data_IF_469834256514
#
_entry.id   IF_469834256514
#
_cell.length_a   1.000
_cell.length_b   1.000
_cell.length_c   1.000
_cell.angle_alpha   90.00
_cell.angle_beta   90.00
_cell.angle_gamma   90.00
#
_symmetry.space_group_name_H-M   'P 1'
#
loop_
_entity.id
_entity.type
_entity.pdbx_description
1 polymer ?
#
# COMPACT_ATOMS: atom_id res chain seq x y z
N UNK A 1 66.88 -43.50 35.06
CA UNK A 1 67.19 -42.58 36.12
C UNK A 1 67.20 -41.33 34.78
N UNK A 2 66.47 -40.08 35.42
CA UNK A 2 65.79 -39.91 36.11
C UNK A 2 64.45 -38.93 35.53
N UNK A 3 63.45 -38.80 36.33
CA UNK A 3 62.30 -38.09 36.12
C UNK A 3 62.52 -36.43 35.78
N UNK A 4 61.95 -35.63 35.14
CA UNK A 4 61.09 -34.36 35.48
C UNK A 4 60.35 -34.44 34.67
N UNK A 5 58.70 -34.47 34.91
CA UNK A 5 57.95 -33.83 34.12
C UNK A 5 57.69 -32.02 34.30
N UNK A 6 57.02 -31.36 33.80
CA UNK A 6 56.41 -29.97 33.89
C UNK A 6 55.66 -29.53 33.19
N UNK A 7 54.48 -29.34 34.40
CA UNK A 7 53.02 -29.00 34.31
C UNK A 7 52.50 -27.95 33.15
N UNK A 8 51.75 -28.06 32.10
CA UNK A 8 51.03 -27.11 31.04
C UNK A 8 50.44 -26.23 32.14
N UNK A 9 50.14 -25.18 32.60
CA UNK A 9 49.41 -24.10 33.00
C UNK A 9 48.61 -23.19 31.69
N UNK A 10 47.38 -23.81 31.57
CA UNK A 10 46.70 -23.00 30.09
C UNK A 10 45.92 -22.27 30.72
N UNK A 11 46.32 -21.35 31.20
CA UNK A 11 45.05 -20.31 31.45
C UNK A 11 45.04 -19.00 30.11
N UNK A 12 44.52 -19.27 29.58
CA UNK A 12 43.43 -18.60 27.92
C UNK A 12 42.59 -17.66 28.78
N UNK A 13 42.57 -16.72 29.09
CA UNK A 13 41.46 -15.57 29.81
C UNK A 13 41.17 -14.86 28.23
N UNK A 14 39.71 -14.51 28.06
CA UNK A 14 39.40 -14.49 26.72
C UNK A 14 39.50 -12.72 26.64
N UNK A 15 40.48 -12.82 25.52
CA UNK A 15 40.52 -11.60 24.98
C UNK A 15 39.97 -10.69 24.74
N UNK A 16 39.89 -9.84 25.45
CA UNK A 16 39.06 -8.08 25.28
C UNK A 16 39.50 -7.25 24.22
N UNK A 17 39.07 -7.36 22.76
CA UNK A 17 38.94 -7.06 21.54
C UNK A 17 38.03 -5.72 21.92
N UNK A 18 38.97 -4.75 22.45
CA UNK A 18 38.26 -3.59 22.67
C UNK A 18 37.89 -2.77 21.50
N UNK A 19 36.37 -3.13 20.81
CA UNK A 19 35.75 -2.96 19.38
C UNK A 19 35.51 -1.26 19.87
N UNK A 20 36.61 -0.38 18.87
CA UNK A 20 35.91 0.96 18.64
C UNK A 20 34.64 1.34 18.55
N UNK A 21 34.06 2.10 19.28
CA UNK A 21 32.77 2.75 18.99
C UNK A 21 32.32 3.35 18.08
N UNK A 22 31.37 2.55 17.03
CA UNK A 22 31.34 3.45 16.11
C UNK A 22 30.64 4.57 15.76
N UNK A 23 31.43 5.33 14.45
CA UNK A 23 30.85 6.75 15.01
C UNK A 23 29.51 7.02 14.71
N UNK A 24 28.28 5.86 14.35
CA UNK A 24 27.22 6.41 13.86
C UNK A 24 26.06 6.09 15.48
N UNK A 25 26.83 5.23 16.02
CA UNK A 25 26.29 4.96 17.54
C UNK A 25 26.05 6.33 18.39
N UNK A 26 24.80 6.39 19.09
CA UNK A 26 24.68 7.53 20.14
C UNK A 26 25.81 7.87 21.00
N UNK A 27 26.05 9.16 21.01
CA UNK A 27 26.59 9.48 22.40
C UNK A 27 26.31 8.95 23.72
N UNK A 28 24.86 9.36 24.10
CA UNK A 28 24.41 8.47 25.01
C UNK A 28 24.27 6.97 25.56
N UNK A 29 24.39 6.31 24.73
CA UNK A 29 24.40 5.33 25.21
C UNK A 29 25.73 4.37 25.30
N UNK A 30 25.71 3.52 26.39
CA UNK A 30 27.15 2.65 26.72
C UNK A 30 27.92 2.03 25.30
N UNK A 31 29.10 1.98 25.10
CA UNK A 31 29.45 0.83 24.39
C UNK A 31 30.40 -0.37 24.75
N UNK A 32 30.70 -1.53 24.11
CA UNK A 32 29.16 -2.11 23.91
C UNK A 32 27.85 -2.36 24.69
N UNK A 33 26.64 -2.60 24.06
CA UNK A 33 25.34 -2.67 24.71
C UNK A 33 25.49 -3.98 25.73
N UNK A 34 24.88 -3.39 26.83
CA UNK A 34 24.88 -4.66 27.73
C UNK A 34 24.02 -5.37 27.78
N UNK A 35 22.96 -5.83 26.72
CA UNK A 35 22.26 -6.77 26.24
C UNK A 35 21.77 -6.88 24.86
N UNK A 36 21.82 -8.28 24.23
CA UNK A 36 22.03 -8.00 22.86
C UNK A 36 20.52 -8.98 22.86
N UNK A 37 19.91 -8.12 22.53
CA UNK A 37 18.37 -8.66 22.40
C UNK A 37 18.17 -9.29 20.76
N UNK A 38 17.44 -9.81 20.39
CA UNK A 38 17.36 -9.97 18.66
C UNK A 38 17.08 -8.90 17.99
N UNK A 39 17.47 -8.54 16.53
CA UNK A 39 17.42 -6.96 16.16
C UNK A 39 15.36 -7.16 16.40
N UNK A 40 14.77 -5.67 16.73
CA UNK A 40 13.34 -5.88 16.62
C UNK A 40 12.50 -5.88 18.08
N UNK A 41 12.80 -6.15 19.01
CA UNK A 41 12.89 -6.15 20.27
C UNK A 41 12.63 -4.72 21.07
N UNK A 42 13.80 -4.03 20.82
CA UNK A 42 13.91 -2.73 20.96
C UNK A 42 12.88 -1.71 20.02
N UNK A 43 12.12 -2.21 18.59
CA UNK A 43 11.85 -1.16 18.17
C UNK A 43 10.07 -1.92 18.54
N UNK A 44 10.03 -3.06 18.88
CA UNK A 44 8.77 -3.44 19.76
C UNK A 44 8.28 -2.91 21.39
N UNK A 45 9.73 -2.44 21.96
CA UNK A 45 9.76 -1.84 23.29
C UNK A 45 9.46 -0.40 22.87
N UNK A 46 10.32 -0.03 22.27
CA UNK A 46 9.55 1.81 21.76
C UNK A 46 8.52 1.98 20.91
N UNK A 47 7.72 0.90 20.38
CA UNK A 47 6.16 1.09 19.83
C UNK A 47 5.66 0.75 20.68
N UNK A 48 5.68 0.10 22.27
CA UNK A 48 4.76 -0.30 22.63
C UNK A 48 4.73 1.37 23.62
N UNK A 49 6.16 1.91 24.22
CA UNK A 49 6.35 2.86 24.76
C UNK A 49 5.64 4.20 24.38
N UNK A 50 5.34 3.78 22.84
CA UNK A 50 5.26 5.22 22.31
C UNK A 50 3.57 4.86 22.13
N UNK A 51 2.81 3.64 22.04
CA UNK A 51 1.26 3.25 22.67
C UNK A 51 1.09 4.38 23.87
N UNK A 52 1.73 3.49 24.53
CA UNK A 52 1.43 3.50 26.33
C UNK A 52 1.69 5.23 26.51
N UNK A 53 2.37 6.46 25.64
CA UNK A 53 2.33 7.88 25.69
C UNK A 53 1.34 8.18 24.80
N UNK A 54 0.91 7.68 23.89
CA UNK A 54 0.10 8.27 23.04
C UNK A 54 -1.33 7.54 23.43
N UNK A 55 -1.60 6.50 24.15
CA UNK A 55 -3.07 6.29 25.44
C UNK A 55 -2.85 7.55 26.19
N UNK A 56 -1.45 8.12 26.86
CA UNK A 56 -1.81 8.99 28.00
C UNK A 56 -2.02 10.48 27.18
N UNK A 57 -1.67 10.80 26.23
CA UNK A 57 -1.98 12.06 25.36
C UNK A 57 -3.38 11.66 24.73
N UNK A 58 -4.08 10.74 24.11
CA UNK A 58 -5.57 10.94 23.95
C UNK A 58 -6.40 10.74 24.76
N UNK A 59 -6.05 11.10 26.22
CA UNK A 59 -7.03 11.43 27.22
C UNK A 59 -7.42 12.60 27.29
N UNK A 60 -6.85 13.51 26.30
CA UNK A 60 -7.35 15.02 26.49
C UNK A 60 -8.36 15.18 25.97
N UNK A 61 -9.02 14.37 24.39
CA UNK A 61 -10.14 14.64 23.90
C UNK A 61 -11.43 13.54 24.73
N UNK A 62 -11.01 13.03 25.34
CA UNK A 62 -12.04 11.86 25.93
C UNK A 62 -13.12 13.00 26.58
N UNK A 63 -12.96 14.24 26.52
CA UNK A 63 -14.24 15.21 26.51
C UNK A 63 -15.49 15.02 25.96
N UNK A 64 -15.75 14.34 25.09
CA UNK A 64 -17.11 14.25 24.18
C UNK A 64 -18.13 13.55 24.99
N UNK A 65 -18.07 12.36 25.83
CA UNK A 65 -19.03 11.90 26.07
C UNK A 65 -19.87 13.06 27.11
N UNK A 66 -18.99 14.06 27.35
CA UNK A 66 -20.16 15.44 28.09
C UNK A 66 -20.91 16.04 27.65
N UNK A 67 -20.60 16.32 26.46
CA UNK A 67 -21.74 17.06 25.32
C UNK A 67 -23.07 16.19 24.92
N UNK A 68 -22.49 14.97 24.79
CA UNK A 68 -24.05 14.49 24.53
C UNK A 68 -25.13 14.21 25.67
N UNK A 69 -24.48 14.09 27.29
CA UNK A 69 -25.27 14.41 28.56
C UNK A 69 -25.63 15.37 28.68
N UNK A 70 -24.84 16.78 27.88
CA UNK A 70 -25.05 18.00 28.38
C UNK A 70 -26.01 18.42 27.27
N UNK A 71 -26.52 18.20 25.97
CA UNK A 71 -27.33 18.47 25.04
C UNK A 71 -28.49 17.92 25.26
N UNK A 72 -28.63 16.47 26.07
CA UNK A 72 -29.97 15.60 26.62
C UNK A 72 -30.39 16.42 27.65
N UNK A 73 -29.16 17.11 28.70
CA UNK A 73 -30.05 17.15 29.72
C UNK A 73 -30.43 18.93 29.43
N UNK A 74 -29.31 19.45 28.72
CA UNK A 74 -30.31 20.88 27.89
C UNK A 74 -31.31 21.16 27.48
N UNK A 75 -31.79 19.79 26.70
CA UNK A 75 -33.19 19.79 26.04
C UNK A 75 -34.41 19.39 27.13
N UNK A 76 -33.54 18.47 28.06
CA UNK A 76 -35.10 18.28 29.05
C UNK A 76 -34.99 19.24 29.82
N UNK A 77 -33.81 20.06 30.35
CA UNK A 77 -34.04 21.53 31.79
C UNK A 77 -34.83 22.58 30.49
N UNK A 78 -34.60 22.61 29.31
CA UNK A 78 -35.26 23.72 28.65
C UNK A 78 -36.68 23.46 28.13
N UNK A 79 -36.96 21.95 28.36
CA UNK A 79 -38.05 21.54 28.22
C UNK A 79 -38.58 21.58 29.36
N UNK A 80 -38.30 21.11 30.66
CA UNK A 80 -38.92 21.84 31.90
C UNK A 80 -39.20 22.86 32.67
N UNK A 81 -38.14 23.67 31.77
CA UNK A 81 -38.50 25.43 32.06
C UNK A 81 -39.53 25.76 31.74
N UNK A 82 -39.84 25.38 29.81
CA UNK A 82 -40.86 25.82 29.44
C UNK A 82 -42.06 25.37 30.22
N UNK A 83 -42.10 24.24 30.12
CA UNK A 83 -43.56 23.73 31.26
C UNK A 83 -43.67 24.68 32.77
N UNK A 84 -42.69 24.29 33.06
CA UNK A 84 -43.23 25.68 34.36
C UNK A 84 -43.27 26.63 34.65
N UNK A 85 -42.46 27.79 33.26
CA UNK A 85 -42.71 28.92 33.15
C UNK A 85 -44.50 28.95 32.64
N UNK A 86 -45.04 28.17 31.93
CA UNK A 86 -46.29 27.65 31.33
C UNK A 86 -47.43 27.55 32.26
N UNK A 87 -46.87 26.88 33.25
CA UNK A 87 -47.50 26.74 34.46
C UNK A 87 -47.67 27.78 35.14
N UNK A 88 -46.81 27.98 35.78
CA UNK A 88 -46.24 29.76 36.84
C UNK A 88 -47.35 30.33 36.79
N UNK A 89 -47.34 31.18 34.94
CA UNK A 89 -48.16 32.16 34.04
C UNK A 89 -49.46 31.63 34.14
N UNK A 90 -50.11 30.40 34.00
CA UNK A 90 -51.57 29.87 34.57
C UNK A 90 -52.12 29.61 35.67
N UNK A 91 -51.02 29.65 36.75
CA UNK A 91 -51.29 29.75 37.94
C UNK A 91 -51.39 31.49 39.03
N UNK A 92 -50.43 32.73 38.22
CA UNK A 92 -50.38 33.99 38.23
C UNK A 92 -51.77 34.40 37.91
N UNK A 93 -52.07 33.86 36.57
CA UNK A 93 -52.92 34.81 36.02
C UNK A 93 -54.59 34.08 36.55
N UNK A 94 -54.77 32.67 37.30
CA UNK A 94 -55.70 32.33 37.76
C UNK A 94 -55.38 33.05 39.31
N UNK A 95 -55.07 33.04 39.77
CA UNK A 95 -54.59 34.09 41.48
C UNK A 95 -54.86 35.19 41.13
N UNK A 96 -54.79 35.71 39.86
CA UNK A 96 -54.84 37.57 39.84
C UNK A 96 -56.35 37.56 39.53
N UNK A 97 -56.78 36.71 38.57
CA UNK A 97 -58.46 36.95 38.02
C UNK A 97 -59.57 36.04 39.18
N UNK A 98 -58.62 35.38 39.89
CA UNK A 98 -59.77 34.53 41.02
C UNK A 98 -60.34 35.82 42.34
N UNK A 99 -60.21 36.37 42.38
CA UNK A 99 -60.36 37.16 43.28
C UNK A 99 -61.18 38.71 43.19
N UNK A 100 -62.22 38.35 42.42
CA UNK A 100 -63.25 39.39 41.54
C UNK A 100 -64.36 38.18 41.34
N UNK A 101 -65.04 37.93 42.59
CA UNK A 101 -66.76 37.53 41.95
C UNK A 101 -66.94 37.08 40.51
N UNK A 102 -66.24 36.81 39.69
CA UNK A 102 -66.75 36.18 38.68
C UNK A 102 -66.25 34.47 38.59
N UNK A 103 -66.53 33.58 39.81
CA UNK A 103 -66.17 31.98 40.04
C UNK A 103 -66.26 31.12 38.98
N UNK A 104 -66.98 31.34 38.17
CA UNK A 104 -67.40 30.26 36.45
C UNK A 104 -66.49 30.27 35.42
N UNK A 105 -66.15 31.67 34.84
CA UNK A 105 -65.53 31.43 33.52
C UNK A 105 -64.26 30.83 33.46
N UNK A 106 -63.33 31.48 34.54
CA UNK A 106 -62.10 31.43 34.09
C UNK A 106 -61.18 30.42 34.46
N UNK A 107 -61.81 30.13 35.68
CA UNK A 107 -61.88 28.75 36.76
C UNK A 107 -61.48 27.55 35.82
N UNK A 108 -62.53 27.35 35.12
CA UNK A 108 -63.62 26.75 33.90
C UNK A 108 -62.52 26.79 32.86
N UNK A 109 -61.93 27.58 32.13
CA UNK A 109 -60.69 27.85 31.27
C UNK A 109 -59.27 27.72 31.63
N UNK A 110 -59.03 27.98 32.84
CA UNK A 110 -57.47 27.53 33.33
C UNK A 110 -56.69 25.99 33.50
N UNK A 111 -58.16 25.21 34.19
CA UNK A 111 -57.91 23.89 34.07
C UNK A 111 -57.70 22.87 32.79
N UNK A 112 -58.34 23.25 31.65
CA UNK A 112 -58.17 22.57 30.52
C UNK A 112 -57.07 23.51 29.46
N UNK A 113 -56.63 24.50 29.95
CA UNK A 113 -55.09 25.33 29.57
C UNK A 113 -54.10 24.45 29.94
N UNK A 114 -54.34 24.45 30.97
CA UNK A 114 -52.98 23.67 31.73
C UNK A 114 -52.46 22.11 31.16
N UNK A 115 -53.51 21.52 31.00
CA UNK A 115 -53.71 20.40 30.25
C UNK A 115 -53.51 20.01 29.28
N UNK A 116 -53.32 21.21 28.15
CA UNK A 116 -53.13 21.02 26.83
C UNK A 116 -51.72 21.79 26.72
N UNK A 117 -51.02 22.22 27.75
CA UNK A 117 -49.76 23.22 27.78
C UNK A 117 -48.98 21.88 28.25
N UNK A 118 -49.63 21.27 29.38
CA UNK A 118 -48.78 19.74 29.78
C UNK A 118 -48.93 18.69 28.32
N UNK A 119 -49.59 18.46 27.70
CA UNK A 119 -49.55 17.63 26.84
C UNK A 119 -48.91 18.34 25.64
N UNK A 120 -48.90 19.10 25.18
CA UNK A 120 -47.43 19.85 24.23
C UNK A 120 -45.95 19.85 24.59
N UNK A 121 -46.16 20.15 26.26
CA UNK A 121 -44.86 19.54 26.52
C UNK A 121 -44.06 18.46 26.25
N UNK A 122 -44.97 17.56 26.79
CA UNK A 122 -44.63 15.94 26.80
C UNK A 122 -44.31 15.55 25.26
N UNK A 123 -45.33 16.31 24.51
CA UNK A 123 -45.00 15.95 22.84
C UNK A 123 -43.24 16.42 22.33
N UNK A 124 -43.56 18.11 22.30
CA UNK A 124 -42.09 18.62 22.16
C UNK A 124 -40.76 17.18 22.85
N UNK A 125 -41.06 17.17 24.17
CA UNK A 125 -40.16 16.39 25.11
C UNK A 125 -39.64 15.40 24.20
N UNK A 126 -40.93 14.58 23.77
CA UNK A 126 -40.91 13.21 22.98
C UNK A 126 -40.48 13.60 21.63
N UNK A 127 -40.36 14.21 20.34
CA UNK A 127 -40.04 14.83 19.72
C UNK A 127 -38.60 14.94 19.86
N UNK A 128 -38.37 16.36 20.83
CA UNK A 128 -36.59 16.30 20.77
C UNK A 128 -35.80 15.33 21.36
N UNK A 129 -36.25 14.50 22.34
CA UNK A 129 -35.97 12.87 22.42
C UNK A 129 -35.19 11.90 21.59
N UNK A 130 -36.58 12.21 20.36
CA UNK A 130 -36.23 11.10 19.44
C UNK A 130 -35.52 11.66 18.03
N UNK A 131 -35.60 12.95 17.98
CA UNK A 131 -35.07 13.34 17.03
C UNK A 131 -32.77 13.63 17.54
N UNK A 132 -33.01 13.66 19.19
CA UNK A 132 -31.54 13.61 19.55
C UNK A 132 -31.06 12.24 19.39
N UNK A 133 -31.97 11.37 19.79
CA UNK A 133 -31.97 9.60 19.28
C UNK A 133 -31.74 9.46 17.80
N UNK A 134 -31.77 10.17 16.85
CA UNK A 134 -31.80 10.00 15.56
C UNK A 134 -30.74 10.64 15.10
N UNK A 135 -30.11 11.47 15.57
CA UNK A 135 -29.04 12.19 14.75
C UNK A 135 -27.39 11.92 15.82
N UNK A 136 -28.10 12.14 17.01
CA UNK A 136 -26.55 12.03 17.91
C UNK A 136 -26.13 10.55 17.77
N UNK A 137 -26.58 9.75 17.72
CA UNK A 137 -26.38 7.90 17.54
C UNK A 137 -25.39 8.10 16.45
N UNK A 138 -25.98 8.02 15.34
CA UNK A 138 -24.96 8.03 14.03
C UNK A 138 -23.56 8.72 13.69
N UNK A 139 -23.89 10.22 14.59
CA UNK A 139 -22.85 10.88 14.49
C UNK A 139 -21.74 10.62 15.43
N UNK A 140 -21.92 9.96 16.38
CA UNK A 140 -20.95 9.31 17.16
C UNK A 140 -20.36 8.12 16.79
N UNK A 141 -21.12 7.25 16.15
CA UNK A 141 -20.54 6.09 15.59
C UNK A 141 -19.11 6.69 14.54
N UNK A 142 -19.81 7.58 13.73
CA UNK A 142 -18.90 7.75 12.92
C UNK A 142 -17.72 8.63 13.13
N UNK A 143 -17.53 9.09 14.47
CA UNK A 143 -16.95 9.78 15.61
C UNK A 143 -15.95 8.83 15.87
N UNK A 144 -16.49 7.58 16.30
CA UNK A 144 -16.01 6.48 16.94
C UNK A 144 -15.03 5.36 16.26
N UNK A 145 -15.56 5.35 14.72
CA UNK A 145 -15.16 4.84 13.34
C UNK A 145 -14.27 5.72 13.07
N UNK A 146 -13.84 7.11 12.99
CA UNK A 146 -12.82 7.59 12.35
C UNK A 146 -11.60 7.69 13.21
N UNK A 147 -12.18 7.52 14.59
CA UNK A 147 -10.96 7.32 15.64
C UNK A 147 -9.88 6.15 15.27
N UNK A 148 -10.99 5.27 15.06
CA UNK A 148 -10.36 3.78 14.48
C UNK A 148 -9.55 3.78 13.53
N UNK A 149 -10.34 4.51 12.45
CA UNK A 149 -9.39 4.79 11.00
C UNK A 149 -7.88 5.05 11.52
N UNK A 150 -8.08 6.15 12.28
CA UNK A 150 -6.86 7.13 12.94
C UNK A 150 -5.56 6.08 13.52
N UNK A 151 -6.08 4.94 14.43
CA UNK A 151 -5.10 4.00 14.69
C UNK A 151 -5.21 2.81 14.34
N UNK A 152 -5.16 2.82 12.48
CA UNK A 152 -5.08 1.88 11.82
C UNK A 152 -6.12 1.15 11.61
N UNK A 153 -7.33 1.04 11.90
CA UNK A 153 -8.11 0.04 12.06
C UNK A 153 -9.31 0.15 11.01
N UNK A 154 -8.67 -0.38 9.79
CA UNK A 154 -9.69 -0.23 8.27
C UNK A 154 -10.37 -0.65 8.23
N UNK A 155 -10.65 -1.72 9.03
CA UNK A 155 -12.07 -2.91 9.30
C UNK A 155 -13.13 -2.51 9.37
N UNK A 156 -13.09 -1.48 10.03
CA UNK A 156 -13.90 -0.46 10.75
C UNK A 156 -15.66 -0.01 9.58
N UNK A 157 -16.35 -0.49 9.68
CA UNK A 157 -17.94 -0.10 8.95
C UNK A 157 -19.21 0.54 9.85
N UNK A 158 -19.72 1.57 9.02
CA UNK A 158 -20.57 2.13 9.73
C UNK A 158 -21.57 1.41 9.50
N UNK A 159 -22.93 1.64 10.23
CA UNK A 159 -24.14 0.83 9.73
C UNK A 159 -24.85 2.19 8.88
N UNK A 160 -25.57 1.49 7.81
CA UNK A 160 -26.43 2.40 7.20
C UNK A 160 -27.77 2.53 7.71
N UNK A 161 -27.94 2.95 8.79
CA UNK A 161 -29.31 2.70 9.77
C UNK A 161 -30.12 3.24 8.95
N UNK A 162 -31.48 2.74 8.48
CA UNK A 162 -32.39 3.44 7.75
C UNK A 162 -33.32 4.53 8.46
N UNK A 163 -32.76 4.87 9.43
CA UNK A 163 -33.61 6.03 10.39
C UNK A 163 -33.02 6.97 10.50
N UNK A 164 -32.14 7.38 9.78
CA UNK A 164 -30.94 8.47 9.65
C UNK A 164 -31.68 8.64 8.17
N UNK A 165 -31.77 10.10 8.01
CA UNK A 165 -33.06 11.03 6.87
C UNK A 165 -31.31 10.22 5.26
N UNK A 166 -31.87 10.84 4.40
CA UNK A 166 -30.91 10.83 3.26
C UNK A 166 -29.44 11.10 3.41
N UNK A 167 -29.42 12.27 3.82
CA UNK A 167 -27.99 12.81 4.38
C UNK A 167 -27.08 12.05 4.80
N UNK A 168 -27.69 11.46 6.07
CA UNK A 168 -26.56 10.25 7.01
C UNK A 168 -26.16 9.23 6.48
N UNK A 169 -27.13 8.77 5.26
CA UNK A 169 -26.81 7.42 4.41
C UNK A 169 -25.83 7.76 3.34
N UNK A 170 -26.10 8.88 3.01
CA UNK A 170 -24.81 9.24 1.93
C UNK A 170 -23.61 9.41 2.55
N UNK A 171 -23.68 9.99 3.99
CA UNK A 171 -22.57 10.04 4.71
C UNK A 171 -21.97 8.61 5.13
N UNK A 172 -22.42 7.70 5.19
CA UNK A 172 -22.22 6.57 6.20
C UNK A 172 -21.45 5.64 4.69
N UNK A 173 -21.79 5.43 3.72
CA UNK A 173 -21.85 4.98 2.31
C UNK A 173 -20.26 5.80 2.10
N UNK A 174 -20.38 7.14 2.16
CA UNK A 174 -18.93 7.45 1.90
C UNK A 174 -17.93 7.19 2.54
N UNK A 175 -18.19 7.08 3.77
CA UNK A 175 -16.96 7.04 5.02
C UNK A 175 -16.53 5.11 4.72
N UNK A 176 -18.01 4.49 4.54
CA UNK A 176 -17.13 2.72 4.17
C UNK A 176 -16.78 2.61 2.99
N UNK A 177 -16.91 3.51 1.92
CA UNK A 177 -16.28 3.58 0.84
C UNK A 177 -15.15 3.82 0.96
N UNK A 178 -14.55 4.88 1.58
CA UNK A 178 -12.89 5.58 1.91
C UNK A 178 -12.53 4.46 3.05
N UNK A 179 -13.01 3.92 4.04
CA UNK A 179 -12.32 2.80 4.76
C UNK A 179 -12.29 1.23 4.17
N UNK A 180 -13.41 1.41 2.79
CA UNK A 180 -12.67 0.35 2.02
C UNK A 180 -11.51 0.41 1.26
N UNK A 181 -11.20 1.92 0.71
CA UNK A 181 -10.10 1.89 -0.12
C UNK A 181 -8.62 2.08 0.60
N UNK A 182 -9.07 2.16 2.00
CA UNK A 182 -7.97 2.76 2.71
C UNK A 182 -7.46 1.14 3.33
N UNK A 183 -8.15 0.20 3.57
CA UNK A 183 -8.16 -1.23 3.57
C UNK A 183 -7.37 -1.84 2.78
N UNK A 184 -7.83 -1.49 1.49
CA UNK A 184 -7.38 -2.47 0.09
C UNK A 184 -5.98 -1.84 0.27
N UNK A 185 -5.53 -0.25 0.37
CA UNK A 185 -4.03 0.21 -0.11
C UNK A 185 -3.43 0.01 1.21
N UNK A 186 -3.55 -0.58 2.45
CA UNK A 186 -2.91 -1.05 3.41
C UNK A 186 -2.55 -2.20 3.19
N UNK A 187 -3.76 -3.16 2.97
CA UNK A 187 -3.26 -4.69 2.77
C UNK A 187 -2.35 -5.12 1.21
N UNK A 188 -2.67 -3.48 0.41
CA UNK A 188 -1.82 -3.97 -0.66
C UNK A 188 -0.17 -3.44 -0.23
N UNK A 189 0.27 -2.62 0.56
CA UNK A 189 1.24 -2.27 0.99
C UNK A 189 1.98 -3.39 2.49
N UNK A 190 1.11 -3.79 2.52
CA UNK A 190 1.72 -4.97 3.80
C UNK A 190 2.08 -6.23 2.72
N UNK A 191 1.43 -6.85 1.39
CA UNK A 191 1.89 -7.59 0.89
C UNK A 191 3.17 -7.04 -0.13
N UNK A 192 3.31 -5.69 -0.21
CA UNK A 192 4.69 -5.91 -0.83
C UNK A 192 5.51 -5.31 0.27
N UNK A 193 5.59 -5.42 1.22
CA UNK A 193 6.28 -5.24 2.51
C UNK A 193 6.92 -6.73 2.93
N UNK A 194 6.41 -7.29 2.86
CA UNK A 194 6.16 -8.97 2.81
C UNK A 194 6.79 -9.48 1.16
N UNK A 195 6.57 -9.64 0.36
CA UNK A 195 7.18 -9.96 -0.80
C UNK A 195 8.77 -9.31 -1.12
N UNK A 196 8.90 -8.11 -0.92
CA UNK A 196 10.08 -7.15 -0.86
C UNK A 196 10.99 -8.79 0.09
N UNK A 197 10.85 -8.57 1.53
CA UNK A 197 11.43 -8.86 2.45
C UNK A 197 11.88 -10.94 1.90
N UNK A 198 10.84 -11.05 1.05
CA UNK A 198 11.17 -12.22 0.67
C UNK A 198 12.29 -12.09 -0.26
N UNK A 199 12.26 -11.89 -1.23
CA UNK A 199 12.74 -11.23 -2.32
C UNK A 199 14.30 -11.19 -2.05
N UNK A 200 14.64 -10.22 -0.99
CA UNK A 200 15.93 -9.78 -0.32
C UNK A 200 16.56 -11.15 0.22
N UNK A 201 15.81 -11.95 1.03
CA UNK A 201 16.10 -12.61 2.41
C UNK A 201 16.82 -14.04 1.09
N UNK A 202 16.44 -14.30 0.01
CA UNK A 202 17.05 -15.39 -0.83
C UNK A 202 18.60 -14.95 -1.38
N UNK A 203 18.89 -14.03 -1.77
CA UNK A 203 20.08 -14.14 -2.41
C UNK A 203 21.17 -13.56 -1.13
N UNK A 204 20.83 -12.37 -0.07
CA UNK A 204 21.13 -12.63 1.35
C UNK A 204 21.92 -13.56 1.50
N UNK A 205 20.71 -14.57 2.09
CA UNK A 205 20.94 -15.87 2.20
C UNK A 205 22.76 -16.46 1.92
N UNK A 206 22.26 -16.96 0.43
CA UNK A 206 23.64 -17.13 -0.43
C UNK A 206 24.99 -16.31 -0.61
N UNK A 207 24.54 -15.25 -0.41
CA UNK A 207 25.71 -14.77 -0.08
C UNK A 207 26.65 -14.93 1.09
N UNK A 208 25.61 -14.77 2.74
CA UNK A 208 26.01 -14.67 3.58
C UNK A 208 26.81 -16.49 3.82
N UNK A 209 25.99 -17.28 3.22
CA UNK A 209 26.36 -18.54 3.32
C UNK A 209 27.66 -18.67 2.74
N UNK A 210 27.81 -18.26 1.31
CA UNK A 210 29.01 -18.12 0.85
C UNK A 210 30.17 -18.01 1.38
N UNK A 211 29.91 -16.92 1.51
CA UNK A 211 30.98 -15.60 3.19
C UNK A 211 31.65 -16.67 4.21
N UNK A 212 30.26 -17.31 4.98
CA UNK A 212 30.95 -18.17 5.83
C UNK A 212 31.69 -19.13 5.72
N UNK A 213 31.59 -19.75 4.57
CA UNK A 213 31.72 -21.21 3.81
C UNK A 213 33.58 -20.90 3.44
N UNK A 214 33.75 -19.51 2.89
CA UNK A 214 34.88 -19.16 2.85
C UNK A 214 35.63 -18.79 4.05
N UNK A 215 35.30 -17.91 4.95
CA UNK A 215 35.77 -17.86 6.64
C UNK A 215 36.42 -19.19 6.98
N UNK A 216 35.65 -19.88 7.07
CA UNK A 216 35.84 -21.30 8.05
C UNK A 216 36.60 -21.87 7.07
N UNK A 217 37.18 -21.70 5.84
CA UNK A 217 38.18 -22.66 4.67
C UNK A 217 37.49 -24.17 4.08
N UNK A 218 36.17 -23.85 4.15
CA UNK A 218 35.35 -25.07 3.37
C UNK A 218 36.15 -24.77 1.92
N UNK A 219 35.87 -23.14 1.51
CA UNK A 219 35.98 -23.14 0.17
C UNK A 219 37.37 -22.63 0.11
N UNK A 220 38.05 -22.56 -0.97
CA UNK A 220 39.06 -21.62 -1.28
C UNK A 220 38.48 -20.41 -2.08
N UNK A 221 39.59 -19.58 -1.44
CA UNK A 221 38.98 -17.68 -1.71
C UNK A 221 39.65 -17.51 -3.48
N UNK A 222 38.82 -18.36 -4.22
CA UNK A 222 38.74 -18.41 -5.64
C UNK A 222 37.72 -17.79 -6.47
N UNK A 223 38.38 -17.50 -7.76
CA UNK A 223 37.14 -16.88 -8.58
C UNK A 223 35.70 -17.84 -8.83
N UNK A 224 36.18 -18.94 -8.34
CA UNK A 224 34.52 -19.88 -8.70
C UNK A 224 33.27 -19.69 -7.20
N UNK A 225 34.59 -19.34 -6.39
CA UNK A 225 33.33 -19.22 -5.10
C UNK A 225 33.25 -18.10 -4.86
N UNK A 226 34.22 -16.83 -5.38
CA UNK A 226 33.72 -15.27 -5.12
C UNK A 226 32.70 -14.85 -5.81
N UNK A 227 32.74 -15.06 -7.28
CA UNK A 227 31.99 -14.85 -8.39
C UNK A 227 30.22 -15.19 -8.23
N UNK A 228 29.79 -16.29 -7.30
CA UNK A 228 28.44 -16.68 -6.92
C UNK A 228 27.89 -15.25 -6.04
N UNK A 229 29.00 -14.93 -5.12
CA UNK A 229 28.12 -13.84 -4.30
C UNK A 229 28.36 -12.48 -4.96
N UNK A 230 29.82 -12.02 -5.79
CA UNK A 230 29.36 -10.91 -6.80
C UNK A 230 27.99 -10.76 -8.06
N UNK A 231 27.41 -12.20 -8.43
CA UNK A 231 26.77 -12.09 -9.11
C UNK A 231 25.15 -11.99 -8.05
N UNK A 232 24.51 -12.26 -7.09
CA UNK A 232 23.94 -12.34 -6.13
C UNK A 232 23.71 -10.65 -5.23
N UNK A 233 25.26 -10.10 -5.68
CA UNK A 233 25.11 -8.72 -5.17
C UNK A 233 24.29 -7.62 -6.54
N UNK A 234 24.70 -8.42 -7.28
CA UNK A 234 24.19 -7.86 -8.48
C UNK A 234 22.81 -7.82 -8.64
N UNK A 235 22.06 -9.31 -8.49
CA UNK A 235 20.62 -9.35 -8.04
C UNK A 235 19.77 -8.15 -7.01
N UNK A 236 20.77 -8.18 -6.04
CA UNK A 236 20.15 -7.14 -5.17
C UNK A 236 20.07 -5.84 -6.00
N UNK A 237 21.42 -5.31 -6.32
CA UNK A 237 21.11 -4.01 -6.94
C UNK A 237 20.08 -3.70 -7.63
N UNK A 238 19.79 -5.01 -8.54
CA UNK A 238 18.63 -4.95 -9.49
C UNK A 238 17.56 -4.74 -8.60
N UNK A 239 17.21 -5.62 -8.04
CA UNK A 239 16.44 -5.46 -7.36
C UNK A 239 16.04 -4.20 -6.48
N UNK A 240 16.56 -3.48 -6.06
CA UNK A 240 16.51 -1.96 -5.38
C UNK A 240 16.03 -1.23 -6.77
N UNK A 241 17.18 -1.20 -7.59
CA UNK A 241 16.72 0.16 -8.60
C UNK A 241 15.45 -0.65 -9.01
N UNK A 242 14.78 -1.43 -9.50
CA UNK A 242 13.56 -1.65 -9.87
C UNK A 242 11.86 -1.34 -8.83
N UNK A 243 12.55 -1.87 -7.59
CA UNK A 243 11.84 -1.07 -6.53
C UNK A 243 11.63 0.41 -6.75
N UNK A 244 12.65 0.89 -6.54
CA UNK A 244 12.73 2.69 -7.14
C UNK A 244 12.00 2.87 -8.11
N UNK A 245 11.58 2.48 -9.12
CA UNK A 245 11.40 2.63 -10.27
C UNK A 245 10.06 2.71 -10.19
N UNK A 246 9.66 1.30 -9.52
CA UNK A 246 8.43 1.37 -9.37
C UNK A 246 7.46 2.56 -8.00
N UNK A 247 8.21 2.37 -7.53
CA UNK A 247 7.83 3.69 -5.85
C UNK A 247 7.59 4.92 -6.85
N UNK A 248 8.21 5.13 -7.79
CA UNK A 248 8.61 6.56 -8.17
C UNK A 248 7.71 6.46 -9.39
N UNK A 249 7.20 5.71 -10.03
CA UNK A 249 6.28 5.62 -11.03
C UNK A 249 4.99 5.71 -10.38
N UNK A 250 4.41 4.71 -9.73
CA UNK A 250 3.40 5.03 -8.77
C UNK A 250 2.80 6.08 -7.84
N UNK A 251 3.92 6.97 -7.56
CA UNK A 251 3.71 8.26 -7.01
C UNK A 251 3.59 9.27 -8.35
N UNK A 252 3.45 8.87 -9.28
CA UNK A 252 3.81 9.73 -10.49
C UNK A 252 4.96 10.85 -10.78
N UNK A 253 5.69 10.51 -9.83
CA UNK A 253 7.45 11.37 -9.31
C UNK A 253 8.47 10.41 -10.78
N UNK A 254 7.87 9.86 -11.42
CA UNK A 254 9.01 9.23 -12.31
C UNK A 254 9.43 10.22 -13.37
N UNK A 255 10.85 10.82 -13.35
CA UNK A 255 11.37 11.75 -14.03
C UNK A 255 10.88 10.80 -15.70
N UNK A 256 10.82 11.76 -16.48
CA UNK A 256 10.88 10.93 -18.14
C UNK A 256 11.81 12.01 -18.36
N UNK A 257 12.73 11.80 -19.49
CA UNK A 257 13.22 12.51 -20.32
C UNK A 257 13.40 12.32 -21.60
N UNK A 258 11.86 13.17 -21.92
CA UNK A 258 11.60 12.85 -23.29
C UNK A 258 11.91 13.21 -24.86
N UNK A 259 12.67 12.51 -25.66
CA UNK A 259 13.13 13.11 -27.12
C UNK A 259 12.13 11.87 -27.94
N UNK A 260 12.31 13.05 -29.52
CA UNK A 260 12.04 12.41 -30.59
C UNK A 260 13.10 11.18 -30.82
N UNK A 261 12.60 10.18 -30.88
CA UNK A 261 13.07 8.63 -30.67
C UNK A 261 12.47 7.86 -32.20
N UNK A 262 13.65 7.53 -32.72
CA UNK A 262 13.30 6.52 -34.06
C UNK A 262 13.14 4.99 -33.14
N UNK A 263 11.84 4.70 -33.65
CA UNK A 263 10.97 3.23 -33.05
C UNK A 263 12.43 2.25 -33.70
N UNK A 264 12.70 2.33 -34.66
CA UNK A 264 13.65 1.16 -35.02
C UNK A 264 15.33 1.05 -35.23
N UNK A 265 15.38 2.39 -34.64
CA UNK A 265 16.60 2.37 -34.00
C UNK A 265 16.77 1.94 -32.14
N UNK A 266 15.91 2.34 -31.82
CA UNK A 266 15.61 1.71 -30.14
C UNK A 266 15.48 -0.02 -30.22
N UNK A 267 14.59 -0.85 -31.23
CA UNK A 267 14.55 -2.01 -31.57
C UNK A 267 15.80 -2.59 -31.70
N UNK A 268 16.76 -2.29 -32.47
CA UNK A 268 18.16 -2.37 -33.08
C UNK A 268 19.16 -2.68 -32.07
N UNK A 269 19.26 -1.40 -31.13
CA UNK A 269 19.92 -1.16 -29.69
C UNK A 269 18.92 -2.23 -29.26
N UNK A 270 18.33 -2.56 -29.05
CA UNK A 270 17.92 -4.00 -28.00
C UNK A 270 18.19 -5.47 -28.31
N UNK A 271 17.93 -5.32 -29.96
CA UNK A 271 18.64 -6.81 -30.48
C UNK A 271 20.17 -6.50 -29.99
N UNK A 272 20.82 -5.86 -30.65
CA UNK A 272 22.13 -5.88 -30.64
C UNK A 272 22.93 -6.08 -29.20
N UNK A 273 22.41 -5.67 -28.27
CA UNK A 273 22.82 -5.71 -26.88
C UNK A 273 22.23 -7.24 -26.41
N UNK A 274 21.36 -7.72 -26.48
CA UNK A 274 20.28 -9.25 -26.05
C UNK A 274 21.30 -10.15 -26.99
N UNK A 275 21.95 -9.65 -28.56
CA UNK A 275 22.54 -10.66 -29.39
C UNK A 275 23.28 -11.94 -28.72
N UNK A 276 24.11 -11.43 -28.27
CA UNK A 276 25.27 -12.88 -27.70
C UNK A 276 24.30 -13.73 -26.57
N UNK A 277 23.56 -13.39 -26.11
CA UNK A 277 23.03 -13.91 -24.71
C UNK A 277 21.51 -14.91 -25.60
N UNK A 278 21.38 -14.31 -26.46
CA UNK A 278 20.19 -14.95 -27.33
C UNK A 278 21.10 -16.03 -28.35
N UNK A 279 22.06 -15.90 -28.67
CA UNK A 279 23.09 -16.49 -29.53
C UNK A 279 23.56 -18.05 -28.61
N UNK A 280 24.00 -17.72 -27.56
CA UNK A 280 24.59 -18.54 -26.25
C UNK A 280 22.85 -19.79 -25.89
N UNK A 281 21.85 -19.08 -25.79
CA UNK A 281 20.78 -19.99 -25.60
C UNK A 281 19.99 -20.47 -27.01
N UNK A 282 20.53 -20.73 -27.88
CA UNK A 282 20.22 -20.72 -29.34
C UNK A 282 18.86 -20.10 -29.60
N UNK A 283 18.37 -19.17 -29.41
CA UNK A 283 17.36 -18.37 -29.80
C UNK A 283 17.55 -17.70 -31.14
N UNK A 284 16.84 -17.43 -31.81
CA UNK A 284 17.06 -16.25 -32.79
C UNK A 284 16.27 -15.20 -32.22
N UNK A 285 17.55 -13.89 -32.82
CA UNK A 285 15.99 -12.42 -31.80
C UNK A 285 16.30 -11.78 -33.46
N UNK A 286 15.28 -11.30 -33.91
CA UNK A 286 14.67 -10.50 -34.81
C UNK A 286 14.16 -8.95 -34.78
N UNK A 287 13.81 -8.42 -35.71
CA UNK A 287 12.85 -7.23 -36.23
C UNK A 287 12.00 -7.13 -36.87
N UNK A 288 10.67 -7.61 -37.16
CA UNK A 288 9.85 -7.65 -38.09
C UNK A 288 9.90 -6.02 -38.91
N UNK A 289 10.24 -6.74 -39.85
CA UNK A 289 10.29 -5.83 -41.45
C UNK A 289 8.83 -5.79 -40.89
N UNK A 290 8.84 -3.60 -41.20
CA UNK A 290 7.30 -3.23 -41.42
C UNK A 290 7.52 -2.04 -41.96
N UNK A 291 6.78 -1.38 -42.05
CA UNK A 291 6.50 -0.33 -42.79
C UNK A 291 7.56 0.98 -42.22
N UNK A 292 8.02 1.90 -42.25
CA UNK A 292 8.41 3.07 -41.66
C UNK A 292 7.72 3.36 -40.35
N UNK A 293 7.82 3.76 -39.39
CA UNK A 293 7.13 4.42 -38.39
C UNK A 293 7.92 5.80 -38.01
N UNK A 294 6.96 6.58 -37.69
CA UNK A 294 7.44 8.15 -37.81
C UNK A 294 8.20 8.02 -36.09
N UNK A 295 9.20 9.22 -36.07
CA UNK A 295 9.80 9.50 -34.84
C UNK A 295 8.78 10.04 -33.83
N UNK A 296 9.08 8.94 -31.98
CA UNK A 296 8.07 9.31 -30.93
C UNK A 296 8.55 10.02 -29.88
N UNK A 297 7.93 10.97 -29.44
CA UNK A 297 8.15 11.55 -28.17
C UNK A 297 8.16 10.72 -27.15
N UNK A 298 9.12 10.12 -26.47
CA UNK A 298 9.57 9.07 -25.37
C UNK A 298 11.09 9.25 -24.81
N UNK A 299 10.97 8.84 -23.41
CA UNK A 299 12.64 8.72 -23.02
C UNK A 299 12.94 7.37 -23.53
N UNK A 300 13.98 7.63 -24.39
CA UNK A 300 14.35 6.38 -24.70
C UNK A 300 15.04 5.18 -23.86
N UNK A 301 16.17 5.76 -22.51
CA UNK A 301 16.63 4.86 -21.61
C UNK A 301 15.21 4.18 -20.58
N UNK A 302 14.40 4.69 -20.45
CA UNK A 302 13.18 3.76 -19.92
C UNK A 302 12.31 3.08 -20.95
N UNK A 303 12.46 3.49 -22.36
CA UNK A 303 11.53 2.63 -23.15
C UNK A 303 12.42 1.21 -23.50
N UNK A 304 13.83 1.61 -23.55
CA UNK A 304 14.39 0.38 -24.07
C UNK A 304 14.86 -0.32 -22.64
N UNK A 305 14.71 -0.01 -21.56
CA UNK A 305 14.11 -0.94 -20.26
C UNK A 305 13.21 -1.40 -20.14
N UNK A 306 12.04 -0.94 -20.80
CA UNK A 306 10.75 -1.42 -21.20
C UNK A 306 10.97 -2.76 -22.04
N UNK A 307 11.54 -2.90 -23.47
CA UNK A 307 12.00 -3.31 -24.24
C UNK A 307 13.30 -4.92 -23.93
N UNK A 308 14.03 -4.36 -23.06
CA UNK A 308 14.93 -5.18 -22.55
C UNK A 308 13.98 -6.19 -21.61
N UNK A 309 13.69 -5.70 -20.47
CA UNK A 309 12.64 -6.77 -19.61
C UNK A 309 11.56 -7.72 -20.12
N UNK A 310 11.29 -7.50 -21.11
CA UNK A 310 10.52 -8.57 -22.11
C UNK A 310 11.29 -9.25 -22.76
N UNK A 311 12.59 -9.20 -23.12
CA UNK A 311 13.29 -9.60 -23.99
C UNK A 311 14.09 -10.55 -23.35
N UNK A 312 14.53 -10.24 -21.97
CA UNK A 312 14.85 -11.06 -20.88
C UNK A 312 13.98 -12.11 -20.47
N UNK A 313 12.79 -11.58 -20.06
CA UNK A 313 11.76 -12.77 -19.76
C UNK A 313 11.34 -13.59 -20.66
N UNK A 314 10.90 -13.46 -22.07
CA UNK A 314 10.64 -14.56 -23.16
C UNK A 314 12.50 -15.02 -22.98
N UNK A 315 13.37 -14.75 -23.29
CA UNK A 315 14.63 -15.92 -23.10
C UNK A 315 14.92 -16.67 -21.85
N UNK A 316 14.47 -16.17 -20.87
CA UNK A 316 14.34 -17.18 -19.41
C UNK A 316 13.06 -18.35 -19.81
N UNK A 317 12.41 -18.11 -20.40
CA UNK A 317 11.48 -19.33 -20.86
C UNK A 317 11.31 -20.14 -21.23
N UNK A 318 11.97 -19.37 -22.76
CA UNK A 318 12.38 -20.48 -24.33
C UNK A 318 13.70 -21.55 -23.48
N UNK A 319 13.00 -22.77 -24.00
CA UNK A 319 14.04 -23.62 -24.46
C UNK A 319 15.28 -23.43 -25.30
N UNK A 320 15.96 -24.56 -25.27
CA UNK A 320 17.25 -23.94 -26.72
C UNK A 320 16.23 -24.08 -28.25
N UNK A 321 16.75 -23.37 -28.39
CA UNK A 321 16.52 -23.34 -29.92
C UNK A 321 14.77 -22.36 -30.10
N UNK A 322 14.28 -22.10 -30.76
CA UNK A 322 12.47 -20.76 -31.09
C UNK A 322 13.60 -19.37 -31.56
N UNK A 323 12.16 -18.61 -31.34
CA UNK A 323 12.69 -17.08 -31.99
C UNK A 323 12.05 -16.29 -30.64
N UNK A 324 12.36 -15.18 -30.75
CA UNK A 324 11.98 -13.60 -30.17
C UNK A 324 11.94 -12.48 -31.64
N UNK A 325 10.49 -12.22 -31.81
CA UNK A 325 10.26 -11.02 -32.48
C UNK A 325 10.27 -9.90 -32.47
N UNK A 326 11.18 -8.65 -32.37
CA UNK A 326 10.37 -7.40 -32.26
C UNK A 326 9.82 -7.03 -33.69
N UNK A 327 8.46 -5.59 -32.80
CA UNK A 327 8.39 -4.87 -33.86
C UNK A 327 7.81 -3.81 -33.70
N UNK A 328 7.73 -2.51 -34.47
CA UNK A 328 6.98 -1.28 -34.39
C UNK A 328 6.30 -1.17 -35.29
N UNK A 329 4.90 -0.29 -34.94
CA UNK A 329 4.02 0.02 -36.32
C UNK A 329 3.03 1.44 -35.71
N UNK A 330 2.72 1.75 -36.50
CA UNK A 330 2.15 3.29 -36.59
C UNK A 330 0.65 2.93 -36.95
N UNK A 331 -0.33 3.41 -36.89
CA UNK A 331 -1.50 3.67 -36.80
C UNK A 331 -2.66 4.24 -36.64
N UNK A 332 -2.73 5.50 -37.47
CA UNK A 332 -4.21 6.33 -36.50
C UNK A 332 -3.98 6.57 -35.17
N UNK A 333 -2.42 7.83 -35.26
CA UNK A 333 -1.57 8.31 -34.32
C UNK A 333 -1.55 7.60 -32.80
N UNK A 334 -1.25 6.20 -33.09
CA UNK A 334 -0.74 5.57 -31.95
C UNK A 334 0.38 4.62 -32.62
N UNK A 335 1.40 4.66 -31.95
CA UNK A 335 2.28 3.36 -32.03
C UNK A 335 2.54 2.41 -31.16
N UNK A 336 2.86 1.11 -31.99
CA UNK A 336 2.79 0.05 -31.45
C UNK A 336 4.12 -0.73 -30.99
N UNK A 337 4.27 -1.52 -30.29
CA UNK A 337 6.20 -1.64 -30.00
C UNK A 337 5.45 -3.35 -29.75
N UNK A 338 5.96 -4.64 -30.44
CA UNK A 338 5.28 -5.71 -30.06
C UNK A 338 6.65 -6.58 -29.77
N UNK A 339 6.47 -7.16 -28.84
CA UNK A 339 7.99 -8.28 -28.71
C UNK A 339 6.46 -9.52 -28.26
N UNK A 340 7.40 -10.81 -29.09
CA UNK A 340 6.84 -11.76 -29.52
C UNK A 340 7.66 -12.98 -29.26
N UNK A 341 7.44 -14.03 -28.91
CA UNK A 341 8.03 -15.13 -28.44
C UNK A 341 7.73 -16.50 -28.83
N UNK A 342 7.79 -17.71 -29.48
CA UNK A 342 7.34 -18.97 -29.73
C UNK A 342 7.96 -20.15 -28.54
N UNK A 343 7.74 -19.23 -27.25
CA UNK A 343 8.14 -20.10 -26.19
C UNK A 343 6.47 -20.47 -25.56
N UNK A 344 7.12 -21.30 -24.39
CA UNK A 344 5.75 -22.14 -23.72
C UNK A 344 4.34 -21.88 -23.94
N UNK A 345 4.59 -20.00 -23.95
CA UNK A 345 3.21 -19.36 -23.15
C UNK A 345 3.26 -19.33 -21.96
N UNK A 346 2.02 -18.11 -21.35
CA UNK A 346 1.84 -18.00 -20.11
C UNK A 346 0.42 -18.73 -19.41
N UNK A 347 0.70 -19.04 -18.47
CA UNK A 347 -0.43 -20.13 -17.85
C UNK A 347 -1.77 -19.08 -17.95
N UNK A 348 -2.97 -19.69 -18.01
CA UNK A 348 -4.50 -18.76 -18.16
C UNK A 348 -4.40 -18.54 -17.33
N UNK A 349 -4.06 -18.73 -15.86
CA UNK A 349 -4.72 -18.35 -14.38
C UNK A 349 -3.83 -17.05 -13.93
N UNK A 350 -2.61 -17.43 -14.58
CA UNK A 350 -1.74 -15.90 -14.51
C UNK A 350 -1.72 -14.82 -15.40
N UNK A 351 -1.94 -15.46 -16.54
CA UNK A 351 -2.69 -13.98 -17.68
C UNK A 351 -2.85 -13.10 -17.24
N UNK A 352 -4.09 -13.25 -16.54
CA UNK A 352 -4.68 -12.03 -15.95
C UNK A 352 -4.18 -10.88 -14.85
N UNK A 353 -3.05 -11.82 -14.50
CA UNK A 353 -2.32 -10.75 -13.61
C UNK A 353 -1.07 -10.59 -13.72
N UNK A 354 -0.43 -11.10 -15.04
CA UNK A 354 1.07 -10.98 -15.43
C UNK A 354 1.83 -10.23 -14.99
N UNK A 355 0.88 -9.10 -15.14
CA UNK A 355 1.99 -7.07 -15.12
C UNK A 355 1.56 -6.84 -13.54
N UNK A 356 0.97 -7.92 -12.75
CA UNK A 356 1.22 -7.40 -11.05
C UNK A 356 2.42 -7.77 -10.34
N UNK A 357 3.13 -6.97 -9.72
CA UNK A 357 4.14 -7.39 -9.31
C UNK A 357 4.01 -8.76 -8.46
N UNK A 358 5.38 -8.91 -8.51
CA UNK A 358 5.71 -10.45 -8.17
C UNK A 358 5.07 -11.58 -8.35
N UNK A 359 4.33 -11.20 -10.03
CA UNK A 359 3.42 -12.73 -10.36
C UNK A 359 4.83 -13.61 -11.50
N UNK A 360 4.77 -14.66 -10.90
CA UNK A 360 5.38 -15.23 -11.31
C UNK A 360 5.12 -16.73 -11.01
N UNK A 361 5.37 -17.81 -12.09
CA UNK A 361 5.12 -19.78 -11.82
C UNK A 361 5.90 -19.51 -11.08
N UNK A 362 5.61 -20.70 -10.05
CA UNK A 362 6.46 -21.49 -8.95
C UNK A 362 7.69 -21.91 -9.20
N UNK A 363 7.91 -22.32 -10.89
CA UNK A 363 9.14 -22.48 -11.44
C UNK A 363 10.02 -21.78 -12.07
N UNK A 364 10.03 -20.20 -11.70
CA UNK A 364 10.12 -18.83 -12.39
C UNK A 364 11.73 -18.51 -11.69
N UNK A 365 12.64 -17.93 -12.08
CA UNK A 365 13.75 -17.66 -11.34
C UNK A 365 13.83 -16.25 -11.19
N UNK A 366 12.84 -15.39 -11.82
CA UNK A 366 12.49 -14.03 -11.70
C UNK A 366 11.97 -13.45 -10.80
N UNK A 367 12.41 -12.13 -10.32
CA UNK A 367 11.73 -11.07 -9.24
C UNK A 367 10.62 -11.22 -9.11
N UNK A 368 9.90 -11.13 -10.85
CA UNK A 368 8.37 -10.76 -10.75
C UNK A 368 8.03 -9.64 -10.68
N UNK A 369 9.08 -8.61 -11.03
CA UNK A 369 9.00 -7.31 -11.24
C UNK A 369 9.10 -6.69 -12.56
N UNK A 370 9.75 -7.33 -13.43
CA UNK A 370 10.00 -6.94 -14.77
C UNK A 370 9.34 -6.61 -15.44
N UNK A 371 8.15 -7.75 -15.41
CA UNK A 371 6.92 -6.64 -16.21
C UNK A 371 5.83 -5.84 -15.35
N UNK A 372 6.07 -5.67 -14.12
CA UNK A 372 5.18 -4.66 -13.61
C UNK A 372 5.77 -3.50 -14.12
N UNK A 373 7.53 -3.24 -13.64
CA UNK A 373 8.00 -2.27 -14.67
C UNK A 373 7.44 -1.75 -15.18
N UNK A 374 7.76 -2.40 -16.49
CA UNK A 374 7.25 -2.15 -17.88
C UNK A 374 6.21 -1.55 -17.93
N UNK A 375 4.91 -2.28 -17.50
CA UNK A 375 3.86 -1.25 -17.19
C UNK A 375 3.67 -0.19 -16.77
N UNK A 376 4.25 0.02 -15.73
CA UNK A 376 4.38 1.30 -14.61
C UNK A 376 5.31 2.62 -15.62
N UNK A 377 6.34 2.27 -16.28
CA UNK A 377 6.95 2.84 -17.46
C UNK A 377 6.25 3.21 -18.89
N UNK A 378 5.63 2.71 -19.22
CA UNK A 378 4.34 2.42 -20.06
C UNK A 378 3.31 3.20 -19.84
N UNK A 379 2.54 3.02 -18.69
CA UNK A 379 1.66 4.06 -18.13
C UNK A 379 2.14 5.30 -17.48
N UNK A 380 3.28 5.68 -17.39
CA UNK A 380 3.96 6.84 -17.15
C UNK A 380 4.32 7.93 -18.41
N UNK A 381 4.28 6.91 -19.29
CA UNK A 381 4.64 7.65 -20.98
C UNK A 381 3.00 8.01 -21.43
N UNK A 382 2.05 7.33 -21.26
CA UNK A 382 0.65 8.00 -21.22
C UNK A 382 -0.07 6.83 -22.31
N UNK A 383 0.94 5.63 -22.33
CA UNK A 383 0.75 4.36 -23.22
C UNK A 383 -0.10 3.20 -22.30
N UNK A 384 -0.42 2.02 -23.10
CA UNK A 384 -0.89 1.08 -22.60
C UNK A 384 -0.05 -0.02 -22.98
N UNK A 385 -0.40 -1.02 -21.71
CA UNK A 385 1.09 -2.65 -22.13
C UNK A 385 -0.50 -3.82 -22.05
N UNK A 386 -0.32 -4.67 -22.98
CA UNK A 386 -1.04 -5.86 -23.42
C UNK A 386 -0.27 -7.29 -23.32
N UNK A 387 -0.87 -8.29 -23.00
CA UNK A 387 -0.36 -9.86 -23.25
C UNK A 387 -1.45 -10.68 -23.93
N UNK A 388 -0.59 -11.36 -24.74
CA UNK A 388 -1.61 -12.21 -25.29
C UNK A 388 -0.55 -13.75 -25.61
N UNK A 389 -1.35 -14.88 -24.98
CA UNK A 389 -0.14 -15.52 -25.09
C UNK A 389 -1.26 -16.99 -25.01
N UNK A 390 -0.60 -18.07 -25.99
CA UNK A 390 -0.94 -19.61 -26.13
C UNK A 390 -0.39 -20.58 -25.54
N UNK A 391 -1.02 -21.38 -24.78
CA UNK A 391 -0.57 -22.27 -23.87
C UNK A 391 0.50 -23.37 -24.78
N UNK A 392 1.76 -24.17 -24.57
CA UNK A 392 2.03 -25.49 -25.48
C UNK A 392 0.82 -26.40 -24.38
N UNK A 393 1.26 -27.58 -25.52
CA UNK A 393 1.05 -28.05 -26.47
C UNK A 393 0.34 -27.53 -27.84
N UNK A 394 -0.03 -26.40 -27.32
CA UNK A 394 -1.16 -26.07 -28.64
C UNK A 394 -0.71 -25.55 -30.00
N UNK A 395 -1.04 -25.70 -31.01
CA UNK A 395 0.19 -24.64 -32.15
C UNK A 395 -0.22 -23.18 -32.00
N UNK A 396 1.03 -22.62 -32.53
CA UNK A 396 0.93 -21.56 -32.52
C UNK A 396 1.01 -21.03 -30.93
N UNK A 397 1.39 -21.55 -30.10
CA UNK A 397 2.08 -21.45 -28.60
C UNK A 397 3.27 -20.52 -28.12
N UNK A 398 3.11 -19.49 -27.27
CA UNK A 398 3.90 -18.63 -27.38
C UNK A 398 3.46 -17.32 -26.41
N UNK A 399 4.17 -16.40 -26.52
CA UNK A 399 3.28 -15.21 -25.96
C UNK A 399 3.61 -13.77 -27.06
N UNK A 400 2.70 -12.59 -27.04
CA UNK A 400 3.02 -11.36 -27.43
C UNK A 400 2.60 -10.46 -26.90
N UNK A 401 3.69 -9.73 -26.18
CA UNK A 401 3.32 -8.58 -25.79
C UNK A 401 3.36 -6.99 -26.59
N UNK A 402 2.52 -6.57 -26.24
CA UNK A 402 2.28 -5.06 -27.11
C UNK A 402 2.14 -4.06 -26.10
N UNK A 403 3.25 -2.89 -26.56
CA UNK A 403 2.89 -1.71 -26.43
C UNK A 403 2.28 -0.48 -26.94
N UNK A 404 1.30 -0.01 -26.40
CA UNK A 404 0.50 1.06 -27.13
C UNK A 404 1.19 2.49 -26.89
N UNK A 405 1.57 3.63 -27.57
CA UNK A 405 1.76 5.07 -27.37
C UNK A 405 1.24 5.72 -28.19
N UNK A 406 0.69 6.93 -27.45
CA UNK A 406 0.23 7.82 -28.48
C UNK A 406 1.27 8.71 -29.10
N UNK A 407 0.81 8.20 -30.16
CA UNK A 407 1.70 9.72 -30.97
C UNK A 407 1.67 11.17 -30.53
N UNK A 408 2.33 11.72 -29.97
CA UNK A 408 2.12 12.97 -29.89
C UNK A 408 2.04 14.06 -30.85
N UNK A 409 0.98 14.45 -31.35
CA UNK A 409 1.15 15.46 -32.42
C UNK A 409 2.62 16.35 -32.34
N UNK A 410 3.64 15.96 -33.05
CA UNK A 410 4.58 17.45 -33.25
C UNK A 410 4.13 18.74 -33.39
N UNK A 411 3.91 19.30 -32.39
CA UNK A 411 2.85 20.63 -32.46
C UNK A 411 4.04 21.92 -33.06
#
# INVERSE_FOLDING_TARGET
MTNIEPGIDHEHGPGTHTHARPPWWPEDEPWPPTRWGPPGARMRARRRARMAASTNQGSEWSGWPGWRRGLGCMVVLFATFVVSVGVLVLWVLSSLFGRGGGEGLLANLARPASLIVLVVGVIALAIGLRLARRVGRPLSELVDAANRIEAADYTVRVDETPQGGSDLRGLSRAFNSMAERLESEDATRRRLLADVSHELRTPLAVIQGNLEALLDGVYPPDAAHIHPILEESRVLERLIDDLRTLSLAESGALPLHRELTDPDVLLDDVVSAHRARAAASGVSLSIAAGPDVLPIDLDPVRMRQVISNLVDNALRVMATGGSITLGAASRAGTVTLTVADDGPGIPSDLLPNVFERFAKSPTSRGSGLGLAIARAIVEAHGGTISARSVEAPTAGHGTTITITLPQSAAG
#
